data_IF_443980237634
#
_entry.id   IF_443980237634
#
_cell.length_a   1.000
_cell.length_b   1.000
_cell.length_c   1.000
_cell.angle_alpha   90.00
_cell.angle_beta   90.00
_cell.angle_gamma   90.00
#
_symmetry.space_group_name_H-M   'P 1'
#
loop_
_entity.id
_entity.type
_entity.pdbx_description
1 polymer ?
#
# COMPACT_ATOMS: atom_id res chain seq x y z
N UNK A 1 27.33 -15.03 16.76
CA UNK A 1 26.63 -13.78 16.91
C UNK A 1 25.38 -13.33 16.27
N UNK A 2 24.66 -12.96 16.25
CA UNK A 2 23.72 -12.36 15.20
C UNK A 2 24.14 -10.58 15.47
N UNK A 3 23.78 -10.24 14.10
CA UNK A 3 24.57 -8.58 13.96
C UNK A 3 23.03 -8.24 14.53
N UNK A 4 23.36 -7.05 15.39
CA UNK A 4 22.23 -5.82 15.34
C UNK A 4 21.26 -5.51 14.69
N UNK A 5 20.32 -5.42 14.13
CA UNK A 5 18.99 -5.47 13.55
C UNK A 5 18.10 -4.31 13.42
N UNK A 6 17.37 -3.60 12.44
CA UNK A 6 16.03 -2.53 12.85
C UNK A 6 15.13 -3.76 12.64
N UNK A 7 13.97 -4.13 13.69
CA UNK A 7 12.91 -4.98 13.49
C UNK A 7 12.26 -4.00 13.53
N UNK A 8 11.13 -3.87 12.50
CA UNK A 8 9.97 -3.19 12.04
C UNK A 8 8.52 -4.06 12.64
N UNK A 9 7.48 -3.43 12.95
CA UNK A 9 6.52 -4.07 13.92
C UNK A 9 5.11 -3.00 13.46
N UNK A 10 4.02 -3.29 13.61
CA UNK A 10 2.79 -2.75 12.82
C UNK A 10 2.77 -1.96 14.50
N UNK A 11 2.38 -0.92 14.40
CA UNK A 11 2.23 0.10 15.80
C UNK A 11 0.36 0.25 15.87
N UNK A 12 0.04 -1.49 16.90
CA UNK A 12 -1.63 -1.82 16.81
C UNK A 12 -1.96 -0.76 18.43
N UNK A 13 -1.05 -0.10 18.75
CA UNK A 13 -1.42 0.44 20.59
C UNK A 13 -2.75 1.13 20.31
N UNK A 14 -3.20 1.13 19.13
CA UNK A 14 -5.13 1.82 18.69
C UNK A 14 -5.77 0.94 19.33
N UNK A 15 -6.90 0.92 19.91
CA UNK A 15 -8.31 0.19 19.98
C UNK A 15 -8.48 0.03 18.32
N UNK A 16 -9.02 -1.16 17.95
CA UNK A 16 -9.63 -1.78 16.75
C UNK A 16 -11.05 -1.51 17.00
N UNK A 17 -11.46 -0.18 16.52
CA UNK A 17 -13.07 0.36 16.64
C UNK A 17 -13.69 0.43 15.18
N UNK A 18 -14.84 -1.27 15.30
CA UNK A 18 -15.16 -1.32 14.40
C UNK A 18 -16.69 -1.01 14.68
N UNK A 19 -17.94 -0.28 14.17
CA UNK A 19 -19.51 0.49 14.61
C UNK A 19 -19.90 -1.05 14.29
N UNK A 20 -19.53 -2.01 13.57
CA UNK A 20 -20.15 -3.54 14.10
C UNK A 20 -19.20 -4.35 13.83
N UNK A 21 -18.90 -4.73 15.43
CA UNK A 21 -18.09 -5.56 16.12
C UNK A 21 -19.34 -7.14 15.96
N UNK A 22 -18.82 -8.17 15.40
CA UNK A 22 -19.85 -9.33 15.54
C UNK A 22 -19.12 -9.85 17.12
N UNK A 23 -19.79 -10.74 17.90
CA UNK A 23 -19.27 -11.27 19.00
C UNK A 23 -18.17 -11.93 18.86
N UNK A 24 -17.86 -12.59 17.40
CA UNK A 24 -17.26 -13.58 17.32
C UNK A 24 -15.69 -12.76 17.10
N UNK A 25 -15.60 -11.57 16.59
CA UNK A 25 -14.13 -11.09 16.18
C UNK A 25 -14.03 -10.33 17.62
N UNK A 26 -15.05 -10.40 18.38
CA UNK A 26 -14.03 -9.49 19.75
C UNK A 26 -13.92 -10.55 20.67
N UNK A 27 -14.24 -11.87 20.32
CA UNK A 27 -13.26 -12.88 20.79
C UNK A 27 -12.53 -12.94 20.26
N UNK A 28 -12.29 -12.93 19.16
CA UNK A 28 -10.70 -13.56 18.59
C UNK A 28 -9.74 -12.33 19.33
N UNK A 29 -10.03 -11.18 18.94
CA UNK A 29 -9.36 -9.73 19.58
C UNK A 29 -9.15 -9.43 21.28
N UNK A 30 -10.01 -10.78 22.14
CA UNK A 30 -9.37 -10.81 23.51
C UNK A 30 -8.66 -11.99 23.60
N UNK A 31 -8.93 -12.83 22.70
CA UNK A 31 -7.80 -14.15 22.94
C UNK A 31 -6.43 -13.82 22.25
N UNK A 32 -6.64 -12.36 21.17
CA UNK A 32 -5.12 -12.47 20.97
C UNK A 32 -4.18 -11.34 21.84
N UNK A 33 -3.47 -11.89 22.19
CA UNK A 33 -2.49 -11.18 23.51
C UNK A 33 -1.98 -10.48 22.66
N UNK A 34 -2.02 -9.41 22.05
CA UNK A 34 -1.53 -8.48 21.46
C UNK A 34 -0.61 -7.31 22.34
N UNK A 35 -0.68 -7.26 23.80
CA UNK A 35 0.30 -6.98 24.69
C UNK A 35 1.32 -7.62 24.68
N UNK A 36 1.02 -8.73 25.34
CA UNK A 36 2.15 -10.37 25.36
C UNK A 36 3.63 -10.21 23.64
N UNK A 37 2.69 -10.51 22.45
CA UNK A 37 3.42 -9.98 21.91
C UNK A 37 4.60 -8.62 21.23
N UNK A 38 4.08 -7.28 21.67
CA UNK A 38 4.80 -6.76 21.52
C UNK A 38 5.84 -6.15 23.23
N UNK A 39 5.62 -7.19 24.08
CA UNK A 39 6.73 -7.68 25.22
C UNK A 39 7.42 -8.57 24.70
N UNK A 40 7.57 -9.27 24.15
CA UNK A 40 8.01 -10.44 23.76
C UNK A 40 8.93 -9.95 22.14
N UNK A 41 9.00 -8.89 21.31
CA UNK A 41 9.89 -8.97 20.54
C UNK A 41 10.32 -7.37 20.86
N UNK A 42 9.94 -6.96 22.20
CA UNK A 42 11.14 -5.45 22.41
C UNK A 42 12.56 -6.61 23.81
N UNK A 43 11.94 -7.98 24.90
CA UNK A 43 12.80 -8.15 25.07
C UNK A 43 13.81 -9.40 24.43
N UNK A 44 13.35 -9.72 22.96
CA UNK A 44 14.24 -10.24 22.03
C UNK A 44 14.95 -9.27 21.76
N UNK A 45 14.82 -7.83 21.40
CA UNK A 45 15.52 -6.70 21.06
C UNK A 45 16.31 -6.90 21.41
N UNK A 46 16.37 -6.80 23.06
CA UNK A 46 17.26 -6.07 24.37
C UNK A 46 18.53 -7.75 24.47
N UNK A 47 17.64 -8.63 24.20
CA UNK A 47 18.76 -9.66 24.26
C UNK A 47 19.65 -10.16 23.03
N UNK A 48 19.27 -9.62 21.65
CA UNK A 48 20.43 -9.29 20.98
C UNK A 48 20.98 -8.66 20.44
N UNK A 49 20.51 -7.16 21.07
CA UNK A 49 21.13 -5.76 20.92
C UNK A 49 20.19 -5.53 19.59
N UNK A 50 18.94 -5.77 19.08
CA UNK A 50 18.52 -5.18 18.02
C UNK A 50 17.36 -4.21 18.55
N UNK A 51 17.21 -3.24 17.78
CA UNK A 51 16.18 -2.09 17.90
C UNK A 51 14.71 -2.70 17.26
N UNK A 52 13.88 -2.47 18.06
CA UNK A 52 12.13 -2.66 17.68
C UNK A 52 11.78 -1.45 17.17
N UNK A 53 11.20 -1.34 16.43
CA UNK A 53 10.52 0.15 15.96
C UNK A 53 9.03 -0.14 15.47
N UNK A 54 7.94 0.61 15.92
CA UNK A 54 6.58 0.00 15.67
C UNK A 54 6.45 1.23 14.30
N UNK A 55 5.99 0.60 13.43
CA UNK A 55 4.93 1.97 12.14
C UNK A 55 3.70 1.88 12.13
N UNK A 56 3.41 2.50 11.04
CA UNK A 56 1.49 2.94 10.93
C UNK A 56 1.34 1.37 10.33
N UNK A 57 0.22 0.99 11.22
CA UNK A 57 -0.50 -0.28 10.74
C UNK A 57 -1.54 -0.07 9.49
N UNK A 58 -1.61 1.16 9.00
CA UNK A 58 -2.92 1.25 7.78
C UNK A 58 -2.39 1.16 6.63
N UNK A 59 -3.37 0.25 5.82
CA UNK A 59 -2.69 -0.13 4.70
C UNK A 59 -1.76 -1.04 4.65
N UNK A 60 -1.02 -1.65 5.28
CA UNK A 60 0.18 -2.52 5.19
C UNK A 60 -0.48 -4.07 4.77
N UNK A 61 -1.91 -4.52 4.35
CA UNK A 61 -2.58 -5.41 3.99
C UNK A 61 -2.75 -5.12 2.99
N UNK A 62 -3.14 -4.40 2.54
CA UNK A 62 -3.62 -3.67 1.25
C UNK A 62 -2.65 -3.12 -0.11
N UNK A 63 -1.25 -3.34 0.45
CA UNK A 63 0.11 -2.48 -0.27
C UNK A 63 0.82 -3.60 -0.86
N UNK A 64 0.66 -3.44 -2.19
CA UNK A 64 2.23 -4.20 -2.90
C UNK A 64 3.22 -4.02 -2.20
N UNK A 65 3.99 -5.22 -1.94
CA UNK A 65 5.63 -4.54 -1.07
C UNK A 65 6.27 -3.98 -2.28
N UNK A 66 6.65 -4.48 -3.67
CA UNK A 66 6.98 -4.44 -4.08
C UNK A 66 7.57 -3.05 -5.42
N UNK A 67 5.38 -2.54 -5.14
CA UNK A 67 5.87 -1.15 -5.94
C UNK A 67 5.04 0.00 -5.10
N UNK A 68 5.41 -0.49 -3.78
CA UNK A 68 4.78 0.71 -2.74
C UNK A 68 3.40 1.25 -3.59
N UNK A 69 2.32 0.04 -3.92
CA UNK A 69 1.30 0.91 -4.74
C UNK A 69 -0.36 0.00 -3.59
N UNK A 70 -1.21 0.90 -4.58
CA UNK A 70 -2.63 0.08 -3.60
C UNK A 70 -3.09 -1.13 -4.95
N UNK A 71 -2.54 -1.17 -6.00
CA UNK A 71 -2.82 -1.96 -7.24
C UNK A 71 -2.43 -3.36 -6.34
N UNK A 72 -3.42 -4.26 -6.53
CA UNK A 72 -3.61 -5.57 -5.94
C UNK A 72 -4.77 -5.49 -4.83
N UNK A 73 -4.67 -6.88 -4.12
CA UNK A 73 -5.78 -7.19 -3.64
C UNK A 73 -5.33 -8.39 -2.34
N UNK A 74 -5.82 -8.68 -1.14
CA UNK A 74 -5.32 -9.47 -0.53
C UNK A 74 -7.10 -10.61 -0.25
N UNK A 75 -6.93 -11.96 -0.55
CA UNK A 75 -7.61 -12.81 -0.23
C UNK A 75 -7.38 -13.87 0.24
N UNK A 76 -7.78 -13.62 1.71
CA UNK A 76 -7.23 -14.66 2.45
C UNK A 76 -6.37 -14.87 2.82
N UNK A 77 -5.25 -15.74 2.45
CA UNK A 77 -3.96 -15.92 2.74
C UNK A 77 -2.97 -15.30 1.71
N UNK A 78 -3.29 -15.17 0.52
CA UNK A 78 -3.05 -14.74 -0.84
C UNK A 78 -3.07 -13.43 -0.85
N UNK A 79 -1.95 -12.87 -1.55
CA UNK A 79 -1.76 -11.17 -2.20
C UNK A 79 -1.94 -11.48 -3.81
N UNK A 80 -3.22 -11.09 -4.25
CA UNK A 80 -2.76 -10.97 -5.73
C UNK A 80 -2.63 -9.18 -6.27
N UNK A 81 -0.84 -9.38 -7.04
CA UNK A 81 -0.75 -8.47 -7.42
C UNK A 81 -1.37 -8.19 -8.78
N UNK A 82 -1.00 -6.33 -9.85
CA UNK A 82 -1.96 -6.36 -10.48
C UNK A 82 -1.07 -6.81 -12.01
N UNK A 83 0.12 -7.10 -11.69
CA UNK A 83 0.67 -8.00 -12.78
C UNK A 83 0.69 -9.79 -12.82
N UNK A 84 -0.23 -10.32 -12.12
CA UNK A 84 -0.63 -11.83 -11.96
C UNK A 84 -0.35 -12.65 -11.03
N UNK A 85 0.76 -11.79 -10.68
CA UNK A 85 1.88 -12.79 -9.52
C UNK A 85 0.47 -12.58 -8.41
N UNK A 86 0.94 -13.99 -7.02
CA UNK A 86 0.48 -14.34 -6.17
C UNK A 86 1.31 -14.31 -5.09
N UNK A 87 1.18 -14.03 -3.65
CA UNK A 87 2.31 -14.02 -3.05
C UNK A 87 1.42 -14.66 -1.56
N UNK A 88 2.22 -15.04 -0.93
CA UNK A 88 1.53 -15.06 0.87
C UNK A 88 1.57 -14.05 1.07
N UNK A 89 0.49 -13.86 1.83
CA UNK A 89 -0.45 -12.12 2.02
C UNK A 89 0.30 -11.96 3.70
N UNK A 90 0.97 -12.42 4.40
CA UNK A 90 1.75 -11.63 5.48
C UNK A 90 3.24 -11.90 4.93
N UNK A 91 3.72 -12.50 4.61
CA UNK A 91 4.88 -12.49 3.38
C UNK A 91 4.76 -10.79 2.52
N UNK A 92 4.47 -10.62 2.19
CA UNK A 92 3.53 -9.27 1.43
C UNK A 92 3.50 -8.21 2.69
N UNK A 93 2.35 -8.14 3.43
CA UNK A 93 2.37 -7.37 5.10
C UNK A 93 3.77 -7.00 5.88
N UNK A 94 4.53 -8.20 5.86
CA UNK A 94 5.90 -8.22 6.55
C UNK A 94 6.83 -7.24 5.43
N UNK A 95 6.99 -7.57 4.56
CA UNK A 95 7.67 -6.74 3.77
C UNK A 95 7.43 -5.24 3.34
N UNK A 96 6.13 -4.83 3.02
CA UNK A 96 5.60 -3.32 3.21
C UNK A 96 6.02 -2.31 4.65
N UNK A 97 5.38 -3.45 6.23
CA UNK A 97 5.76 -3.39 7.43
C UNK A 97 7.65 -2.82 7.13
N UNK A 98 8.98 -3.27 6.70
CA UNK A 98 9.97 -3.42 7.12
C UNK A 98 10.12 -1.68 5.67
N UNK A 99 9.72 -1.59 4.67
CA UNK A 99 9.94 -0.71 3.98
C UNK A 99 9.47 0.63 4.29
N UNK A 100 8.15 0.42 5.27
CA UNK A 100 7.78 1.43 5.97
C UNK A 100 8.90 1.93 7.27
N UNK A 101 9.52 1.43 7.72
CA UNK A 101 10.46 1.62 8.35
C UNK A 101 11.50 2.67 7.97
N UNK A 102 11.49 2.54 6.82
CA UNK A 102 12.39 3.97 6.18
C UNK A 102 11.82 5.13 5.56
N UNK A 103 10.81 4.80 5.66
CA UNK A 103 9.52 5.48 4.80
C UNK A 103 9.46 6.97 5.33
N UNK A 104 9.34 8.41 4.31
CA UNK A 104 9.38 9.75 5.27
C UNK A 104 8.25 10.00 5.24
N UNK A 105 7.37 9.93 3.92
CA UNK A 105 6.46 10.28 3.90
C UNK A 105 5.48 9.55 4.42
N UNK A 106 5.51 8.43 5.40
CA UNK A 106 4.39 7.46 6.24
C UNK A 106 4.74 7.23 7.68
N UNK A 107 4.23 8.39 8.23
CA UNK A 107 5.40 8.37 9.76
C UNK A 107 4.06 7.21 10.74
N UNK A 108 4.78 7.03 11.78
CA UNK A 108 4.19 6.32 13.02
C UNK A 108 2.88 6.43 13.24
N UNK A 109 2.64 7.66 13.63
CA UNK A 109 0.77 8.29 14.04
C UNK A 109 0.33 8.98 12.99
N UNK A 110 0.47 8.69 11.84
CA UNK A 110 -0.17 9.16 10.65
C UNK A 110 -1.71 8.74 10.56
N UNK A 111 -2.66 9.37 10.31
CA UNK A 111 -4.15 8.93 10.25
C UNK A 111 -4.27 8.34 9.02
N UNK A 112 -5.32 7.25 9.29
CA UNK A 112 -5.14 5.98 7.57
C UNK A 112 -5.64 7.11 6.76
N UNK A 113 -6.41 8.02 6.82
CA UNK A 113 -6.78 8.95 6.00
C UNK A 113 -5.51 10.00 5.57
N UNK A 114 -4.84 9.95 5.54
CA UNK A 114 -3.46 10.74 5.62
C UNK A 114 -2.44 9.80 4.68
N UNK A 115 -2.39 8.47 5.22
CA UNK A 115 -1.61 7.42 4.70
C UNK A 115 -2.22 6.59 3.15
N UNK A 116 -3.65 7.22 3.32
CA UNK A 116 -4.43 6.28 1.77
C UNK A 116 -4.09 7.27 1.21
N UNK A 117 -4.06 9.02 1.04
CA UNK A 117 -3.77 9.86 0.15
C UNK A 117 -2.23 10.00 -0.21
N UNK A 118 -1.28 9.55 0.33
CA UNK A 118 0.17 9.29 0.25
C UNK A 118 0.00 8.09 -1.06
N UNK A 119 -0.24 6.98 -0.33
CA UNK A 119 -0.01 5.59 -1.31
C UNK A 119 -1.26 6.12 -2.31
N UNK A 120 -2.12 6.97 -2.80
CA UNK A 120 -2.72 7.18 -4.12
C UNK A 120 -2.28 7.82 -4.94
N UNK A 121 -0.92 8.83 -4.24
CA UNK A 121 -0.03 9.57 -5.32
C UNK A 121 0.96 8.72 -5.94
N UNK A 122 1.74 7.93 -4.36
CA UNK A 122 2.42 6.83 -5.35
C UNK A 122 1.84 5.98 -6.16
N UNK A 123 0.25 5.54 -6.15
CA UNK A 123 -0.12 4.94 -7.33
C UNK A 123 -0.86 5.22 -7.87
N UNK A 124 -1.21 6.62 -8.26
CA UNK A 124 -1.27 7.36 -10.05
C UNK A 124 0.35 7.57 -10.15
N UNK A 125 1.09 8.07 -9.10
CA UNK A 125 2.75 8.05 -10.29
C UNK A 125 3.11 7.00 -10.88
N UNK A 126 2.77 5.22 -10.00
CA UNK A 126 3.46 4.29 -10.78
C UNK A 126 2.49 3.83 -12.42
N UNK A 127 1.05 4.12 -11.73
CA UNK A 127 0.50 3.75 -13.36
C UNK A 127 0.81 4.63 -14.28
N UNK A 128 1.21 5.90 -13.90
CA UNK A 128 1.67 6.60 -15.10
C UNK A 128 3.31 6.54 -16.01
N UNK A 129 4.18 5.92 -14.89
CA UNK A 129 4.84 5.71 -14.95
C UNK A 129 5.13 4.42 -16.12
N UNK A 130 4.11 3.25 -15.88
CA UNK A 130 3.78 2.06 -16.84
C UNK A 130 2.76 2.40 -17.97
N UNK A 131 2.48 3.60 -17.96
CA UNK A 131 1.85 3.81 -19.09
C UNK A 131 0.35 3.94 -18.83
N UNK A 132 -0.43 3.65 -17.75
CA UNK A 132 -1.36 3.39 -17.39
C UNK A 132 -2.44 4.22 -16.81
N UNK A 133 -4.00 4.77 -17.11
CA UNK A 133 -4.65 5.63 -16.54
C UNK A 133 -5.44 4.96 -15.28
N UNK A 134 -5.97 5.43 -14.15
CA UNK A 134 -6.76 5.09 -12.88
C UNK A 134 -7.90 4.32 -13.52
N UNK A 135 -8.65 4.96 -14.43
CA UNK A 135 -9.59 4.51 -14.88
C UNK A 135 -9.57 2.59 -15.69
N UNK A 136 -8.12 2.84 -16.23
CA UNK A 136 -7.87 1.18 -16.70
C UNK A 136 -7.50 0.11 -15.97
N UNK A 137 -6.64 1.00 -14.79
CA UNK A 137 -6.22 -0.20 -13.71
C UNK A 137 -7.86 -0.83 -12.84
N UNK A 138 -8.78 0.65 -12.43
CA UNK A 138 -10.16 0.16 -11.52
C UNK A 138 -10.51 -1.08 -12.86
N UNK A 139 -10.89 -1.09 -14.34
CA UNK A 139 -11.45 -1.42 -15.24
C UNK A 139 -11.11 -2.97 -15.35
N UNK A 140 -9.89 -2.94 -14.98
CA UNK A 140 -8.99 -4.17 -14.88
C UNK A 140 -8.85 -5.25 -13.47
N UNK A 141 -9.67 -4.31 -12.52
CA UNK A 141 -9.63 -4.66 -10.84
C UNK A 141 -8.42 -4.79 -10.62
N UNK A 142 -7.14 -4.27 -10.87
CA UNK A 142 -6.04 -4.20 -9.96
C UNK A 142 -6.13 -3.26 -9.06
N UNK A 143 -6.95 -1.79 -9.09
CA UNK A 143 -7.00 -0.87 -8.50
C UNK A 143 -8.89 -1.22 -7.63
N UNK A 144 -8.50 -1.52 -6.28
CA UNK A 144 -9.98 -1.34 -5.87
C UNK A 144 -11.51 0.08 -5.84
N UNK A 145 -12.40 -0.66 -6.55
CA UNK A 145 -13.29 0.44 -6.60
C UNK A 145 -13.56 1.14 -5.73
N UNK A 146 -13.49 0.82 -4.20
CA UNK A 146 -13.17 2.28 -2.90
C UNK A 146 -12.58 3.29 -3.06
N UNK A 147 -11.37 2.98 -4.42
CA UNK A 147 -10.27 3.92 -4.19
C UNK A 147 -10.46 4.62 -5.80
N UNK A 148 -11.85 4.43 -6.45
CA UNK A 148 -11.49 5.05 -7.94
C UNK A 148 -11.84 6.67 -7.77
N UNK A 149 -12.94 6.93 -7.16
CA UNK A 149 -12.86 8.48 -6.51
C UNK A 149 -11.94 8.99 -6.48
N UNK A 150 -11.20 8.55 -5.67
CA UNK A 150 -9.94 9.38 -5.08
C UNK A 150 -8.78 9.10 -5.84
N UNK A 151 -8.90 8.36 -6.32
CA UNK A 151 -7.56 7.96 -7.21
C UNK A 151 -7.72 9.12 -8.34
N UNK A 152 -9.02 9.04 -8.93
CA UNK A 152 -9.17 10.12 -10.08
C UNK A 152 -8.94 11.44 -9.81
N UNK A 153 -9.35 11.89 -8.54
CA UNK A 153 -9.38 13.17 -8.01
C UNK A 153 -7.84 13.42 -7.98
N UNK A 154 -6.71 12.68 -7.37
CA UNK A 154 -5.52 12.74 -7.63
C UNK A 154 -4.63 12.48 -8.98
N UNK A 155 -5.04 11.77 -10.12
CA UNK A 155 -5.11 11.77 -11.61
C UNK A 155 -5.00 13.18 -12.09
N UNK A 156 -6.47 13.49 -11.53
CA UNK A 156 -6.67 15.29 -12.24
C UNK A 156 -5.58 16.10 -11.59
N UNK A 157 -4.90 16.21 -10.27
CA UNK A 157 -4.14 16.97 -10.04
C UNK A 157 -2.69 17.16 -11.28
N UNK A 158 -2.59 15.75 -11.64
CA UNK A 158 -1.28 15.40 -11.85
C UNK A 158 -1.47 14.81 -13.82
N UNK A 159 -1.89 15.49 -14.55
CA UNK A 159 -2.16 15.62 -15.65
C UNK A 159 -1.02 14.90 -15.99
N UNK A 160 -0.78 13.73 -17.06
CA UNK A 160 0.54 13.19 -17.12
C UNK A 160 1.42 13.77 -17.93
N UNK A 161 2.50 14.15 -17.95
CA UNK A 161 3.32 14.84 -18.80
C UNK A 161 3.58 13.97 -19.66
N UNK A 162 2.98 14.68 -21.03
CA UNK A 162 3.60 13.79 -22.49
C UNK A 162 2.67 13.04 -22.77
N UNK A 163 1.54 12.02 -21.88
CA UNK A 163 0.77 11.31 -22.54
C UNK A 163 0.09 12.43 -23.32
N UNK A 164 0.40 12.81 -24.59
CA UNK A 164 -0.21 12.88 -26.45
C UNK A 164 -0.97 11.71 -26.35
N UNK A 165 -2.54 11.44 -25.87
CA UNK A 165 -3.41 10.42 -26.00
C UNK A 165 -3.53 10.46 -27.29
N UNK A 166 -3.06 9.43 -28.27
CA UNK A 166 -3.83 9.50 -29.62
C UNK A 166 -5.32 9.60 -29.24
N UNK A 167 -6.00 10.70 -29.48
CA UNK A 167 -7.13 11.15 -29.54
C UNK A 167 -7.74 10.04 -31.09
N UNK A 168 -7.88 9.22 -30.92
CA UNK A 168 -8.72 8.56 -31.99
C UNK A 168 -9.79 9.74 -32.47
N UNK A 169 -9.62 10.54 -33.23
CA UNK A 169 -10.80 11.56 -34.22
C UNK A 169 -11.55 10.86 -34.97
N UNK A 170 -12.45 10.47 -34.94
CA UNK A 170 -13.48 10.12 -35.73
C UNK A 170 -13.46 10.24 -37.23
N UNK A 171 -11.99 11.11 -37.37
CA UNK A 171 -12.13 11.10 -38.62
C UNK A 171 -10.22 10.50 -39.04
N UNK A 172 -10.01 9.54 -39.48
CA UNK A 172 -8.99 9.44 -39.89
C UNK A 172 -7.35 9.66 -41.21
N UNK A 173 -7.38 11.23 -40.00
CA UNK A 173 -5.87 11.54 -40.59
C UNK A 173 -4.81 11.48 -39.79
N UNK A 174 -3.45 11.08 -40.21
CA UNK A 174 -2.20 11.05 -39.58
C UNK A 174 -1.80 12.22 -39.96
N UNK A 175 -1.51 12.96 -38.96
CA UNK A 175 -0.09 14.19 -39.03
C UNK A 175 0.87 13.78 -38.76
N UNK A 176 1.72 13.45 -39.43
CA UNK A 176 3.50 13.14 -38.84
C UNK A 176 3.89 14.66 -38.67
N UNK A 177 4.58 15.21 -37.31
CA UNK A 177 5.36 16.07 -37.09
C UNK A 177 6.75 15.76 -36.52
N UNK A 178 7.54 15.95 -37.12
CA UNK A 178 9.45 16.19 -37.03
C UNK A 178 9.43 16.71 -35.79
N UNK A 179 10.70 15.97 -34.77
CA UNK A 179 10.30 16.92 -33.74
C UNK A 179 12.18 17.53 -34.13
N UNK A 180 12.32 18.85 -34.07
CA UNK A 180 13.53 19.48 -33.77
C UNK A 180 14.33 19.02 -32.89
N UNK A 181 15.59 18.54 -33.38
CA UNK A 181 17.32 18.33 -33.19
C UNK A 181 17.80 19.24 -31.64
#
# INVERSE_FOLDING_TARGET
>A
MTEPTNIYAEDLSTPINSKIKSKRINRKLNQWVKGELQTSLEEIGQQTGSTVKTVCAAYTSQTDFQTGTLLGSRVGDCFYRYNGEVLQSDYNAANVIAHRGTDEEITRYMKYREVRRVLLHRTVRYLHSIGYSVSYATEHGWLSTKFKSEALAVESEYPPMGYRGRLSSAKGEFIQLELPL
#
